data_IF_237937774644
#
_entry.id   IF_237937774644
#
_cell.length_a   1.000
_cell.length_b   1.000
_cell.length_c   1.000
_cell.angle_alpha   90.00
_cell.angle_beta   90.00
_cell.angle_gamma   90.00
#
_symmetry.space_group_name_H-M   'P 1'
#
loop_
_entity.id
_entity.type
_entity.pdbx_description
1 polymer ?
#
# COMPACT_ATOMS: atom_id res chain seq x y z
N UNK A 1 -20.53 -22.27 18.49
CA UNK A 1 -21.51 -20.85 17.90
C UNK A 1 -22.69 -21.17 18.29
N UNK A 2 -23.67 -22.18 19.00
CA UNK A 2 -24.64 -22.52 19.67
C UNK A 2 -24.68 -21.82 20.57
N UNK A 3 -24.69 -21.71 21.68
CA UNK A 3 -24.70 -20.59 22.72
C UNK A 3 -23.98 -19.32 22.49
N UNK A 4 -23.77 -18.85 21.12
CA UNK A 4 -23.45 -17.26 21.44
C UNK A 4 -24.68 -16.35 21.66
N UNK A 5 -24.32 -15.03 22.38
CA UNK A 5 -25.55 -14.54 21.82
C UNK A 5 -25.76 -13.43 20.90
N UNK A 6 -26.54 -13.46 20.35
CA UNK A 6 -26.32 -11.91 18.73
C UNK A 6 -26.14 -10.89 18.98
N UNK A 7 -25.43 -10.01 18.33
CA UNK A 7 -24.98 -9.01 18.42
C UNK A 7 -26.05 -7.63 18.95
N UNK A 8 -27.20 -7.73 19.05
CA UNK A 8 -28.03 -7.16 19.44
C UNK A 8 -27.92 -7.28 21.05
N UNK A 9 -27.86 -8.16 21.70
CA UNK A 9 -27.59 -7.94 23.14
C UNK A 9 -26.36 -8.10 23.67
N UNK A 10 -25.23 -8.00 22.85
CA UNK A 10 -24.22 -7.71 23.56
C UNK A 10 -23.56 -5.99 22.84
N UNK A 11 -24.35 -5.39 22.13
CA UNK A 11 -24.05 -4.54 21.41
C UNK A 11 -23.47 -3.26 22.25
N UNK A 12 -24.39 -3.18 23.24
CA UNK A 12 -24.07 -1.79 24.44
C UNK A 12 -22.42 -2.08 25.07
N UNK A 13 -22.37 -3.79 25.20
CA UNK A 13 -21.20 -3.97 25.93
C UNK A 13 -19.72 -3.85 25.09
N UNK A 14 -20.24 -4.02 24.11
CA UNK A 14 -19.02 -3.97 22.96
C UNK A 14 -18.87 -2.30 22.64
N UNK A 15 -20.21 -1.55 22.63
CA UNK A 15 -19.57 0.02 22.33
C UNK A 15 -18.72 0.57 23.77
N UNK A 16 -19.48 -0.10 24.71
CA UNK A 16 -18.79 0.37 26.30
C UNK A 16 -17.32 -0.07 26.13
N UNK A 17 -16.69 -1.00 25.86
CA UNK A 17 -15.75 -1.81 25.42
C UNK A 17 -14.09 -0.64 25.06
N UNK A 18 -15.55 -0.96 23.28
CA UNK A 18 -14.62 0.06 22.96
C UNK A 18 -14.41 1.56 23.21
N UNK A 19 -15.08 2.45 23.87
CA UNK A 19 -14.91 4.11 23.80
C UNK A 19 -14.47 4.86 22.89
N UNK A 20 -13.24 5.12 23.25
CA UNK A 20 -12.96 6.32 22.44
C UNK A 20 -11.49 5.54 22.06
N UNK A 21 -10.89 4.05 22.08
CA UNK A 21 -9.59 3.83 22.23
C UNK A 21 -9.83 3.75 20.42
N UNK A 22 -9.12 4.08 19.59
CA UNK A 22 -8.45 3.65 18.33
C UNK A 22 -8.89 1.80 18.44
N UNK A 23 -9.64 1.68 17.08
CA UNK A 23 -9.34 0.05 16.33
C UNK A 23 -7.77 0.23 15.77
N UNK A 24 -7.52 -1.49 15.97
CA UNK A 24 -6.39 -1.53 15.01
C UNK A 24 -6.90 -3.30 14.53
N UNK A 25 -7.11 -2.99 12.90
CA UNK A 25 -7.12 -4.30 12.42
C UNK A 25 -6.45 -4.65 10.83
N UNK A 26 -6.72 -5.90 10.34
CA UNK A 26 -5.30 -5.92 9.59
C UNK A 26 -6.46 -6.25 8.20
N UNK A 27 -6.26 -4.90 7.01
CA UNK A 27 -6.86 -4.90 6.57
C UNK A 27 -8.59 -4.53 7.36
N UNK A 28 -7.85 -3.34 7.81
CA UNK A 28 -9.31 -2.75 8.84
C UNK A 28 -10.42 -2.43 8.25
N UNK A 29 -10.49 -1.86 6.85
CA UNK A 29 -11.58 -1.89 6.59
C UNK A 29 -12.69 -2.97 6.12
N UNK A 30 -12.54 -3.99 6.13
CA UNK A 30 -13.37 -4.85 6.09
C UNK A 30 -14.54 -5.19 7.49
N UNK A 31 -13.09 -4.91 8.56
CA UNK A 31 -14.01 -5.15 9.90
C UNK A 31 -14.99 -4.19 10.68
N UNK A 32 -13.98 -2.89 10.18
CA UNK A 32 -14.92 -1.79 10.30
C UNK A 32 -16.05 -1.56 9.89
N UNK A 33 -16.50 -1.74 8.92
CA UNK A 33 -17.48 -2.02 8.07
C UNK A 33 -17.99 -3.05 8.46
N UNK A 34 -18.11 -4.37 8.64
CA UNK A 34 -18.99 -5.10 9.14
C UNK A 34 -19.38 -4.68 10.94
N UNK A 35 -18.31 -3.88 11.48
CA UNK A 35 -19.16 -3.79 12.99
C UNK A 35 -19.51 -2.25 12.39
N UNK A 36 -19.34 -1.17 11.86
CA UNK A 36 -20.26 -0.49 11.27
C UNK A 36 -21.71 -0.72 10.79
N UNK A 37 -21.89 -1.82 9.94
CA UNK A 37 -23.43 -2.09 10.01
C UNK A 37 -23.61 -3.18 11.21
N UNK A 38 -23.25 -3.52 12.06
CA UNK A 38 -23.69 -4.03 13.04
C UNK A 38 -24.27 -3.16 14.17
N UNK A 39 -23.79 -1.87 14.23
CA UNK A 39 -24.37 -0.95 15.74
C UNK A 39 -25.36 -0.45 14.47
N UNK A 40 -25.26 -0.35 13.31
CA UNK A 40 -26.45 0.70 12.22
C UNK A 40 -27.79 -0.08 12.14
N UNK A 41 -27.39 -1.34 12.82
CA UNK A 41 -28.61 -2.60 13.24
C UNK A 41 -29.12 -2.48 14.20
N UNK A 42 -28.97 -1.88 15.24
CA UNK A 42 -29.25 -1.91 16.79
C UNK A 42 -29.75 -0.31 16.90
N UNK A 43 -29.49 0.62 15.98
CA UNK A 43 -29.98 1.88 16.05
C UNK A 43 -28.54 3.19 16.65
N UNK A 44 -27.39 2.71 16.80
CA UNK A 44 -25.96 2.91 17.37
C UNK A 44 -25.39 3.38 15.91
N UNK A 45 -25.17 5.14 16.68
CA UNK A 45 -24.04 5.28 15.51
C UNK A 45 -22.15 5.28 15.40
N UNK A 46 -21.79 4.42 14.46
CA UNK A 46 -20.24 4.15 14.57
C UNK A 46 -19.80 4.69 13.13
N UNK A 47 -20.01 5.69 12.73
CA UNK A 47 -19.24 5.92 11.43
C UNK A 47 -17.58 6.75 11.48
N UNK A 48 -17.52 7.16 12.65
CA UNK A 48 -16.48 8.04 13.04
C UNK A 48 -15.01 7.50 13.58
N UNK A 49 -15.41 6.35 14.49
CA UNK A 49 -14.43 6.18 14.99
C UNK A 49 -12.97 6.02 14.49
N UNK A 50 -11.87 6.16 15.32
CA UNK A 50 -10.64 5.86 14.77
C UNK A 50 -10.25 4.39 14.64
N UNK A 51 -9.89 4.48 13.42
CA UNK A 51 -8.98 3.09 12.67
C UNK A 51 -7.90 3.00 11.98
N UNK A 52 -7.10 2.02 12.49
CA UNK A 52 -5.89 1.91 12.30
C UNK A 52 -6.13 0.54 11.45
N UNK A 53 -5.22 0.81 9.78
CA UNK A 53 -4.81 -0.72 9.43
C UNK A 53 -3.65 -1.48 9.64
N UNK A 54 -3.59 -2.25 10.47
CA UNK A 54 -1.76 -2.90 10.33
C UNK A 54 -1.37 -3.37 8.74
N UNK A 55 -2.54 -3.65 8.03
CA UNK A 55 -1.84 -4.46 6.60
C UNK A 55 -1.18 -3.00 5.82
N UNK A 56 -1.77 -1.60 6.25
CA UNK A 56 -1.43 -0.38 5.36
C UNK A 56 0.40 -0.08 6.15
N UNK A 57 0.37 -0.17 7.18
CA UNK A 57 1.43 0.10 8.14
C UNK A 57 2.51 -0.97 7.61
N UNK A 58 2.11 -2.09 7.52
CA UNK A 58 3.01 -3.05 7.47
C UNK A 58 4.04 -3.68 5.67
N UNK A 59 3.18 -2.76 5.73
CA UNK A 59 3.42 -2.60 3.58
C UNK A 59 4.77 -1.48 3.76
N UNK A 60 4.76 -0.36 4.62
CA UNK A 60 6.06 0.50 4.92
C UNK A 60 7.00 -0.36 5.65
N UNK A 61 6.18 -0.70 6.85
CA UNK A 61 7.87 -1.09 8.08
C UNK A 61 8.41 -2.93 7.14
N UNK A 62 7.69 -3.25 6.15
CA UNK A 62 8.59 -4.88 6.50
C UNK A 62 8.48 -5.13 4.73
N UNK A 63 9.15 -4.09 3.73
CA UNK A 63 9.48 -4.84 2.56
C UNK A 63 9.63 -5.85 1.63
N UNK A 64 10.29 -6.28 2.47
CA UNK A 64 11.56 -8.07 2.17
C UNK A 64 10.69 -8.94 2.92
N UNK A 65 8.89 -9.21 2.68
CA UNK A 65 8.53 -10.07 3.01
C UNK A 65 7.59 -10.49 1.49
N UNK A 66 7.25 -11.71 1.81
CA UNK A 66 7.09 -12.79 0.68
C UNK A 66 5.34 -12.11 0.14
N UNK A 67 4.93 -11.89 1.08
CA UNK A 67 3.49 -10.79 1.25
C UNK A 67 2.79 -10.36 2.24
N UNK A 68 2.03 -9.86 2.50
CA UNK A 68 1.75 -9.17 3.91
C UNK A 68 0.33 -9.72 4.12
N UNK A 69 0.13 -10.89 4.31
CA UNK A 69 -0.96 -11.70 4.82
C UNK A 69 -0.62 -11.81 6.42
N UNK A 70 -1.40 -11.86 7.37
CA UNK A 70 -0.99 -11.61 8.65
C UNK A 70 -0.29 -12.80 9.38
N UNK A 71 -0.99 -14.38 9.10
CA UNK A 71 0.36 -15.09 8.86
C UNK A 71 1.80 -14.85 8.43
N UNK A 72 2.21 -14.97 7.28
CA UNK A 72 3.18 -14.55 7.08
C UNK A 72 4.07 -13.79 7.52
N UNK A 73 3.40 -12.51 7.90
CA UNK A 73 3.85 -11.52 8.60
C UNK A 73 4.18 -11.93 10.27
N UNK A 74 3.11 -12.47 10.98
CA UNK A 74 4.15 -12.97 12.05
C UNK A 74 4.93 -13.68 12.33
N UNK A 75 4.95 -14.65 11.52
CA UNK A 75 6.32 -16.04 10.94
C UNK A 75 7.28 -15.10 10.77
N UNK A 76 7.22 -14.49 9.79
CA UNK A 76 8.71 -13.55 9.58
C UNK A 76 9.14 -12.63 10.87
N UNK A 77 8.39 -12.06 11.73
CA UNK A 77 8.36 -11.51 13.34
C UNK A 77 8.36 -12.55 14.46
N UNK A 78 8.45 -13.86 13.83
CA UNK A 78 8.58 -14.75 15.01
C UNK A 78 7.39 -14.01 16.45
N UNK A 79 6.32 -14.05 15.72
CA UNK A 79 5.33 -13.57 16.78
C UNK A 79 4.77 -14.74 16.75
N UNK A 80 4.46 -14.88 18.30
CA UNK A 80 3.88 -16.61 18.32
C UNK A 80 2.18 -16.37 18.99
N UNK A 81 0.95 -17.07 17.98
CA UNK A 81 -0.28 -17.31 18.42
C UNK A 81 -0.51 -18.39 19.02
N UNK A 82 -1.03 -18.65 20.38
CA UNK A 82 -1.65 -19.88 20.72
C UNK A 82 -2.62 -20.40 19.53
N UNK A 83 -3.42 -20.43 19.18
CA UNK A 83 -4.10 -20.80 17.93
C UNK A 83 -4.91 -20.17 17.01
N UNK A 84 -4.62 -20.48 15.54
CA UNK A 84 -4.58 -19.68 14.23
C UNK A 84 -6.14 -19.66 14.49
N UNK A 85 -6.54 -18.88 13.31
CA UNK A 85 -7.87 -18.59 12.76
C UNK A 85 -9.10 -18.72 14.18
N UNK A 86 -8.93 -18.24 15.46
CA UNK A 86 -9.22 -17.97 16.05
C UNK A 86 -9.32 -16.54 16.81
N UNK A 87 -10.35 -15.46 16.75
CA UNK A 87 -10.43 -14.10 16.83
C UNK A 87 -9.56 -13.76 18.03
N UNK A 88 -9.96 -14.40 19.04
CA UNK A 88 -8.63 -13.54 20.03
C UNK A 88 -7.26 -13.64 20.39
N UNK A 89 -7.04 -14.79 19.61
CA UNK A 89 -5.33 -14.85 19.11
C UNK A 89 -4.88 -14.75 18.00
N UNK A 90 -6.18 -14.23 17.09
CA UNK A 90 -5.78 -13.42 15.82
C UNK A 90 -5.68 -12.05 15.77
N UNK A 91 -6.17 -11.75 17.12
CA UNK A 91 -6.92 -9.47 17.51
C UNK A 91 -5.36 -9.87 18.13
N UNK A 92 -4.76 -10.27 19.66
CA UNK A 92 -3.55 -10.45 20.16
C UNK A 92 -2.35 -9.87 19.19
N UNK A 93 -2.42 -11.18 18.33
CA UNK A 93 -1.45 -11.01 17.17
C UNK A 93 -1.21 -9.96 16.30
N UNK A 94 -2.45 -9.29 16.03
CA UNK A 94 -3.07 -8.33 15.44
C UNK A 94 -1.95 -6.46 15.77
N UNK A 95 -2.35 -7.10 17.27
CA UNK A 95 -1.88 -5.66 17.90
C UNK A 95 -0.43 -5.84 18.08
N UNK A 96 -0.10 -7.12 18.48
CA UNK A 96 1.59 -7.31 18.43
C UNK A 96 2.29 -6.94 17.29
N UNK A 97 1.55 -7.09 15.98
CA UNK A 97 1.85 -6.96 14.94
C UNK A 97 2.02 -5.40 14.73
N UNK A 98 0.90 -4.62 15.02
CA UNK A 98 0.94 -3.25 14.75
C UNK A 98 2.27 -2.53 15.67
N UNK A 99 2.35 -3.15 17.02
CA UNK A 99 3.43 -2.25 17.72
C UNK A 99 4.42 -2.39 17.00
N UNK A 100 4.71 -3.40 16.72
CA UNK A 100 6.29 -4.28 15.97
C UNK A 100 6.59 -3.73 14.44
N UNK A 101 5.27 -3.22 13.97
CA UNK A 101 5.61 -1.65 12.74
C UNK A 101 5.91 -0.65 13.14
N UNK A 102 5.32 -0.23 13.92
CA UNK A 102 5.52 0.98 14.97
C UNK A 102 7.45 1.15 15.09
N UNK A 103 7.64 -0.09 16.14
CA UNK A 103 8.77 0.21 16.73
C UNK A 103 10.02 0.36 15.36
N UNK A 104 9.53 -0.65 14.11
CA UNK A 104 10.50 -1.05 12.92
C UNK A 104 10.29 0.63 12.09
N UNK A 105 9.10 1.38 12.08
CA UNK A 105 9.43 2.46 11.77
C UNK A 105 10.26 3.69 12.27
N UNK A 106 10.62 3.59 13.91
CA UNK A 106 11.42 4.31 14.43
C UNK A 106 12.98 4.39 14.29
N UNK A 107 12.72 3.39 13.46
CA UNK A 107 14.13 3.05 12.75
C UNK A 107 14.66 3.61 11.95
N UNK A 108 13.80 3.98 10.79
CA UNK A 108 13.49 5.18 9.74
C UNK A 108 14.71 6.48 9.62
N UNK A 109 15.68 6.20 8.67
CA UNK A 109 16.12 7.64 8.38
C UNK A 109 14.92 8.72 8.73
N UNK A 110 15.64 10.14 9.32
CA UNK A 110 14.79 11.29 9.13
C UNK A 110 14.15 11.75 8.48
N UNK A 111 14.64 11.33 6.69
CA UNK A 111 14.14 12.01 5.80
C UNK A 111 13.00 11.37 5.61
N UNK A 112 12.94 9.76 5.46
CA UNK A 112 11.52 8.97 5.66
C UNK A 112 10.86 9.36 6.63
N UNK A 113 10.90 9.19 7.55
CA UNK A 113 9.98 9.91 8.46
C UNK A 113 9.35 11.48 8.32
N UNK A 114 10.01 12.18 8.12
CA UNK A 114 9.66 13.47 7.59
C UNK A 114 8.71 13.54 6.55
N UNK A 115 8.96 12.42 5.93
CA UNK A 115 8.04 12.15 4.60
C UNK A 115 6.88 11.51 5.12
N UNK A 116 6.46 10.41 6.18
CA UNK A 116 6.02 10.04 6.83
C UNK A 116 4.78 11.39 7.57
N UNK A 117 5.70 11.74 8.28
CA UNK A 117 4.65 12.95 9.04
C UNK A 117 4.17 13.58 7.91
N UNK A 118 4.07 14.19 7.30
CA UNK A 118 3.91 14.80 6.20
C UNK A 118 2.96 14.27 5.37
N UNK A 119 2.99 13.00 5.00
CA UNK A 119 1.41 12.30 4.18
C UNK A 119 0.50 11.91 5.22
N UNK A 120 0.77 11.88 6.23
CA UNK A 120 -0.06 11.60 7.26
C UNK A 120 -1.08 13.07 8.31
N UNK A 121 -0.56 14.45 7.25
CA UNK A 121 -1.21 15.43 8.00
C UNK A 121 -2.68 15.06 7.87
N UNK A 122 -3.33 15.76 8.48
CA UNK A 122 -4.57 15.83 8.34
C UNK A 122 -5.32 14.04 8.65
N UNK A 123 -4.86 13.35 8.56
CA UNK A 123 -5.17 11.89 8.88
C UNK A 123 -5.25 11.05 10.06
N UNK A 124 -5.64 9.75 10.40
CA UNK A 124 -5.62 9.53 11.62
C UNK A 124 -4.28 9.00 12.01
N UNK A 125 -3.16 8.63 11.16
CA UNK A 125 -1.64 8.88 10.96
C UNK A 125 -1.27 9.43 11.44
N UNK A 126 -1.41 11.03 11.80
CA UNK A 126 -0.39 12.02 12.05
C UNK A 126 -0.21 12.06 13.51
N UNK A 127 -1.44 11.18 14.47
CA UNK A 127 -1.34 10.63 16.15
C UNK A 127 -0.08 9.68 16.24
N UNK A 128 0.45 8.54 15.24
CA UNK A 128 1.31 8.21 15.18
C UNK A 128 2.72 8.47 14.75
N UNK A 129 2.94 9.44 13.68
CA UNK A 129 3.82 10.02 12.78
C UNK A 129 4.55 11.43 13.81
N UNK A 130 3.52 11.88 14.13
CA UNK A 130 3.46 13.11 14.48
C UNK A 130 3.48 14.46 13.62
N UNK A 131 3.38 15.64 13.84
CA UNK A 131 2.92 16.92 13.13
C UNK A 131 4.42 17.27 12.43
N UNK A 132 4.12 17.23 11.31
CA UNK A 132 5.70 17.87 10.27
C UNK A 132 5.57 19.15 11.23
N UNK A 133 6.84 19.83 11.44
CA UNK A 133 6.83 20.97 10.91
C UNK A 133 7.61 21.36 9.90
N UNK A 134 7.14 22.62 9.56
CA UNK A 134 7.53 23.15 7.69
C UNK A 134 8.96 22.76 7.50
N UNK A 135 9.51 21.92 6.96
CA UNK A 135 10.57 21.19 6.33
C UNK A 135 10.67 21.45 5.20
N UNK A 136 11.10 22.01 4.30
CA UNK A 136 11.23 21.73 3.09
C UNK A 136 12.67 20.62 2.80
N UNK A 137 11.85 19.82 2.55
CA UNK A 137 12.67 18.23 2.56
C UNK A 137 13.72 18.54 0.91
N UNK A 138 14.43 19.01 1.33
CA UNK A 138 15.44 18.88 0.02
C UNK A 138 15.60 17.45 -0.63
N UNK A 139 14.55 17.14 -1.50
CA UNK A 139 15.60 15.20 -2.33
C UNK A 139 16.52 15.65 -3.22
N UNK A 140 18.20 15.20 -2.22
CA UNK A 140 18.88 15.40 -3.04
C UNK A 140 18.69 13.98 -3.57
N UNK A 141 18.60 13.84 -4.89
CA UNK A 141 18.27 13.16 -6.03
C UNK A 141 20.19 12.30 -6.30
N UNK A 142 20.74 11.67 -5.68
CA UNK A 142 22.25 11.14 -5.66
C UNK A 142 22.65 10.59 -7.51
N UNK A 143 21.55 9.74 -7.62
CA UNK A 143 21.49 9.70 -9.03
C UNK A 143 21.36 10.71 -9.96
N UNK A 144 20.77 11.97 -10.12
CA UNK A 144 20.89 13.08 -10.80
C UNK A 144 22.22 13.50 -11.02
N UNK A 145 22.96 13.63 -9.97
CA UNK A 145 24.68 13.51 -10.03
C UNK A 145 25.04 12.79 -10.86
N UNK A 146 24.86 11.96 -11.31
CA UNK A 146 25.55 10.38 -11.31
C UNK A 146 25.33 10.87 -13.09
N UNK A 147 23.62 11.23 -13.59
CA UNK A 147 23.31 10.69 -14.57
C UNK A 147 23.81 12.21 -15.49
N UNK A 148 24.89 13.40 -14.89
CA UNK A 148 25.56 14.01 -15.67
C UNK A 148 26.36 13.47 -16.74
N UNK A 149 26.80 12.16 -16.79
CA UNK A 149 26.96 11.32 -17.93
C UNK A 149 26.15 10.16 -18.66
N UNK A 150 25.13 11.00 -18.95
CA UNK A 150 23.94 10.26 -19.80
C UNK A 150 24.58 10.04 -21.10
N UNK A 151 24.78 8.59 -21.87
CA UNK A 151 25.36 8.00 -22.99
C UNK A 151 24.69 9.37 -23.76
N UNK A 152 25.13 10.12 -24.62
CA UNK A 152 24.67 11.02 -25.73
C UNK A 152 23.93 10.16 -26.81
N UNK A 153 22.49 9.97 -25.96
CA UNK A 153 21.63 9.23 -27.08
C UNK A 153 21.72 9.21 -28.54
N UNK A 154 21.94 8.95 -29.47
CA UNK A 154 22.35 8.63 -31.13
C UNK A 154 21.12 9.85 -31.24
N UNK A 155 21.22 10.66 -32.01
CA UNK A 155 20.27 11.89 -32.41
C UNK A 155 19.11 11.35 -33.51
N UNK A 156 19.46 10.11 -33.93
CA UNK A 156 18.26 9.26 -34.16
C UNK A 156 18.15 8.03 -33.28
N UNK A 157 16.81 8.09 -33.19
CA UNK A 157 16.72 5.94 -32.59
C UNK A 157 16.31 5.35 -33.92
N UNK A 158 16.75 4.65 -34.48
CA UNK A 158 16.12 4.27 -35.74
C UNK A 158 15.07 2.98 -35.43
N UNK A 159 14.36 3.27 -34.23
CA UNK A 159 13.22 2.46 -33.56
C UNK A 159 11.93 3.29 -34.00
N UNK A 160 11.05 2.01 -34.46
CA UNK A 160 9.63 2.88 -34.58
C UNK A 160 8.98 1.60 -34.17
N UNK A 161 7.79 2.02 -33.04
CA UNK A 161 7.17 1.27 -32.30
C UNK A 161 6.24 0.15 -33.00
N UNK A 162 5.43 0.62 -34.35
CA UNK A 162 4.84 0.02 -34.77
C UNK A 162 5.96 -0.99 -35.94
N UNK A 163 6.96 -0.46 -36.15
CA UNK A 163 7.65 -1.83 -36.73
C UNK A 163 8.07 -2.71 -36.06
N UNK A 164 8.20 -2.57 -34.83
CA UNK A 164 8.72 -3.64 -33.37
C UNK A 164 7.30 -4.59 -33.23
N UNK A 165 6.05 -3.95 -32.71
CA UNK A 165 5.03 -4.61 -32.28
C UNK A 165 4.24 -4.41 -32.85
N UNK A 166 3.94 -3.78 -34.54
CA UNK A 166 2.32 -4.11 -35.00
C UNK A 166 2.43 -5.39 -35.88
N UNK A 167 1.82 -5.99 -36.16
CA UNK A 167 1.23 -7.04 -37.14
C UNK A 167 2.52 -7.43 -38.18
N UNK A 168 2.98 -6.86 -38.49
CA UNK A 168 4.57 -7.19 -39.27
C UNK A 168 5.28 -6.70 -38.65
N UNK A 169 5.27 -6.21 -37.55
CA UNK A 169 6.58 -5.89 -36.56
C UNK A 169 7.69 -6.93 -36.34
N UNK A 170 8.81 -6.68 -36.07
CA UNK A 170 9.82 -7.62 -35.39
C UNK A 170 9.40 -8.76 -34.64
N UNK A 171 8.49 -8.62 -34.10
CA UNK A 171 7.99 -9.53 -32.58
C UNK A 171 7.05 -10.45 -33.32
N UNK A 172 6.43 -9.95 -34.47
CA UNK A 172 5.43 -11.09 -35.53
C UNK A 172 6.09 -11.80 -36.09
N UNK A 173 7.57 -11.75 -36.14
CA UNK A 173 8.75 -12.45 -36.62
C UNK A 173 9.03 -13.81 -36.08
N UNK A 174 9.21 -13.50 -34.54
CA UNK A 174 9.81 -14.03 -33.92
C UNK A 174 9.47 -14.88 -32.47
N UNK A 175 7.88 -14.26 -32.20
CA UNK A 175 7.41 -15.02 -31.59
C UNK A 175 6.14 -15.64 -31.95
N UNK A 176 6.00 -16.75 -31.97
CA UNK A 176 5.46 -17.47 -32.41
C UNK A 176 3.49 -17.41 -31.65
N UNK A 177 2.57 -17.69 -32.48
CA UNK A 177 1.14 -17.02 -32.34
C UNK A 177 1.33 -15.45 -31.63
N UNK A 178 2.13 -14.57 -32.19
CA UNK A 178 2.36 -13.41 -32.03
C UNK A 178 0.66 -12.78 -32.29
N UNK A 179 -0.12 -12.05 -31.44
CA UNK A 179 -0.88 -10.79 -31.73
C UNK A 179 -0.78 -10.07 -31.40
N UNK A 180 -0.77 -8.86 -32.15
CA UNK A 180 -0.65 -7.94 -31.93
C UNK A 180 -1.91 -6.71 -30.97
N UNK A 181 -1.09 -6.65 -30.05
CA UNK A 181 -1.88 -5.84 -29.12
C UNK A 181 -1.88 -4.41 -28.63
N UNK A 182 -3.17 -3.23 -29.74
CA UNK A 182 -3.24 -2.12 -29.96
C UNK A 182 -2.70 -1.28 -29.20
N UNK A 183 -3.07 -1.67 -27.37
CA UNK A 183 -2.45 -0.99 -26.16
C UNK A 183 -0.99 -1.03 -26.15
N UNK A 184 -0.45 -1.92 -25.81
CA UNK A 184 0.80 -1.83 -26.46
C UNK A 184 1.44 -0.87 -27.40
N UNK A 185 1.04 -1.04 -28.23
CA UNK A 185 1.57 -0.45 -29.85
C UNK A 185 1.37 1.08 -29.17
N UNK A 186 0.30 1.66 -28.83
CA UNK A 186 -0.04 2.63 -28.24
C UNK A 186 1.09 3.43 -27.12
N UNK A 187 1.53 2.52 -26.15
CA UNK A 187 1.83 2.61 -24.81
C UNK A 187 3.21 2.88 -25.57
N UNK A 188 3.86 2.26 -26.66
CA UNK A 188 5.20 2.13 -27.05
C UNK A 188 5.63 3.16 -28.06
N UNK A 189 4.37 3.77 -28.54
CA UNK A 189 4.42 5.21 -29.21
C UNK A 189 4.51 6.38 -28.64
N UNK A 190 3.69 5.89 -27.30
CA UNK A 190 3.82 7.53 -26.40
C UNK A 190 5.40 8.04 -25.91
N UNK A 191 5.90 6.20 -25.83
CA UNK A 191 7.52 6.26 -25.24
C UNK A 191 8.34 6.84 -26.41
N UNK A 192 8.41 5.92 -27.54
CA UNK A 192 9.33 6.67 -28.87
C UNK A 192 9.03 8.18 -29.09
N UNK A 193 7.93 8.81 -28.79
CA UNK A 193 7.26 9.89 -28.84
C UNK A 193 8.55 11.31 -27.64
N UNK A 194 7.96 10.48 -26.58
CA UNK A 194 8.81 11.14 -25.48
C UNK A 194 10.34 11.23 -25.23
N UNK A 195 10.77 9.85 -25.70
CA UNK A 195 11.95 9.55 -26.51
C UNK A 195 12.84 10.40 -27.25
N UNK A 196 11.88 11.10 -28.41
CA UNK A 196 12.55 11.94 -29.67
C UNK A 196 12.10 13.14 -28.90
N UNK A 197 11.39 13.45 -28.31
CA UNK A 197 10.67 15.07 -28.05
C UNK A 197 11.30 15.48 -26.49
N UNK A 198 11.84 14.57 -25.79
CA UNK A 198 12.34 15.16 -24.34
C UNK A 198 10.88 15.29 -23.75
N UNK A 199 10.94 14.95 -22.41
CA UNK A 199 9.78 15.39 -21.55
C UNK A 199 9.80 14.75 -20.51
N UNK A 200 8.44 14.64 -19.82
CA UNK A 200 7.98 13.23 -18.88
C UNK A 200 6.61 12.76 -19.42
N UNK A 201 6.30 11.70 -19.43
CA UNK A 201 5.25 10.55 -19.50
C UNK A 201 4.62 9.68 -18.20
N UNK A 202 3.86 9.87 -17.99
CA UNK A 202 3.13 8.98 -17.15
C UNK A 202 2.23 8.09 -17.85
N UNK A 203 2.55 7.25 -17.58
CA UNK A 203 1.65 6.25 -18.21
C UNK A 203 1.30 4.92 -17.05
N UNK A 204 -0.64 4.87 -17.11
CA UNK A 204 -1.00 3.79 -16.78
C UNK A 204 -1.52 2.72 -17.31
N UNK A 205 -1.20 1.73 -16.93
CA UNK A 205 -1.60 0.51 -17.85
C UNK A 205 -2.38 -0.72 -16.71
N UNK A 206 -3.87 -0.96 -17.22
CA UNK A 206 -4.69 -1.99 -16.23
C UNK A 206 -3.59 -3.60 -16.34
N UNK A 207 -4.13 -4.19 -15.18
CA UNK A 207 -3.74 -5.02 -14.71
C UNK A 207 -4.91 -6.18 -15.14
#
# INVERSE_FOLDING_TARGET
LANAEDFPAIAEKVFSFIGDAPLVAHNAQFDFRFLKNAFARVGVPFDSHPVFDSLALSRIAFQNVANHKLETLLKYLKIERSVAHRALPDAEACGKLFVKAIETMQTFSPDVLHLCQRLSQGTIWETIFGKSESFEVRIEYPFLEECSALPVLPKKIPFRASAFFGEKGLLSDKVLNFVERPAQVDFASIVERNMHKGGIAVLEAGT
#
